data_IF_097190940397
#
_entry.id   IF_097190940397
#
_cell.length_a   1.000
_cell.length_b   1.000
_cell.length_c   1.000
_cell.angle_alpha   90.00
_cell.angle_beta   90.00
_cell.angle_gamma   90.00
#
_symmetry.space_group_name_H-M   'P 1'
#
loop_
_entity.id
_entity.type
_entity.pdbx_description
1 polymer ?
#
# COMPACT_ATOMS: atom_id res chain seq x y z
N UNK A 1 -26.37 -5.47 -25.90
CA UNK A 1 -25.48 -5.14 -24.48
C UNK A 1 -25.27 -3.97 -23.30
N UNK A 2 -26.24 -2.80 -23.79
CA UNK A 2 -25.90 -2.26 -22.69
C UNK A 2 -26.56 -3.27 -21.23
N UNK A 3 -27.58 -3.51 -21.47
CA UNK A 3 -28.12 -5.23 -20.05
C UNK A 3 -26.93 -5.56 -19.83
N UNK A 4 -26.51 -6.02 -20.44
CA UNK A 4 -24.97 -7.25 -20.15
C UNK A 4 -23.77 -6.13 -19.37
N UNK A 5 -23.89 -4.87 -19.87
CA UNK A 5 -22.75 -4.31 -19.32
C UNK A 5 -23.30 -3.72 -17.86
N UNK A 6 -24.41 -3.52 -18.02
CA UNK A 6 -25.27 -3.09 -16.53
C UNK A 6 -25.04 -4.05 -15.55
N UNK A 7 -25.14 -5.38 -15.76
CA UNK A 7 -25.03 -6.87 -14.72
C UNK A 7 -23.52 -6.79 -14.71
N UNK A 8 -22.37 -6.48 -16.21
CA UNK A 8 -21.10 -6.90 -15.71
C UNK A 8 -20.77 -5.95 -14.43
N UNK A 9 -20.66 -4.58 -14.63
CA UNK A 9 -19.83 -3.50 -13.93
C UNK A 9 -20.80 -3.18 -12.27
N UNK A 10 -21.91 -4.09 -12.39
CA UNK A 10 -22.48 -4.23 -11.10
C UNK A 10 -22.00 -5.54 -10.49
N UNK A 11 -21.67 -6.52 -10.79
CA UNK A 11 -21.01 -7.94 -10.35
C UNK A 11 -19.48 -7.74 -10.33
N UNK A 12 -18.60 -7.42 -11.25
CA UNK A 12 -17.46 -6.74 -10.99
C UNK A 12 -17.27 -5.51 -9.94
N UNK A 13 -18.07 -4.71 -9.95
CA UNK A 13 -17.92 -3.51 -8.80
C UNK A 13 -18.31 -4.39 -7.59
N UNK A 14 -19.20 -4.67 -7.32
CA UNK A 14 -19.70 -5.76 -6.02
C UNK A 14 -18.45 -6.54 -5.56
N UNK A 15 -18.09 -7.34 -6.78
CA UNK A 15 -16.72 -8.01 -6.32
C UNK A 15 -15.11 -7.50 -6.24
N UNK A 16 -14.75 -6.16 -6.74
CA UNK A 16 -13.82 -5.40 -6.38
C UNK A 16 -14.00 -4.52 -5.26
N UNK A 17 -15.04 -4.53 -5.26
CA UNK A 17 -15.43 -3.06 -4.18
C UNK A 17 -14.78 -3.63 -2.63
N UNK A 18 -14.72 -5.05 -1.83
CA UNK A 18 -14.60 -5.14 -0.49
C UNK A 18 -12.71 -5.18 -1.18
N UNK A 19 -12.71 -5.22 -1.97
CA UNK A 19 -10.87 -5.30 -2.51
C UNK A 19 -10.36 -3.98 -2.25
N UNK A 20 -10.85 -3.46 -2.72
CA UNK A 20 -10.93 -1.85 -2.80
C UNK A 20 -11.25 -0.89 -1.42
N UNK A 21 -12.02 -1.33 -0.57
CA UNK A 21 -12.12 -0.94 0.73
C UNK A 21 -11.02 -1.37 1.74
N UNK A 22 -11.06 -2.52 1.60
CA UNK A 22 -9.41 -3.45 2.31
C UNK A 22 -8.56 -1.80 2.31
N UNK A 23 -8.11 -2.49 0.68
CA UNK A 23 -6.73 -1.53 0.19
C UNK A 23 -6.66 0.20 0.47
N UNK A 24 -8.06 0.37 0.45
CA UNK A 24 -8.45 1.61 0.99
C UNK A 24 -8.06 2.16 2.42
N UNK A 25 -8.56 1.04 3.25
CA UNK A 25 -8.24 1.76 4.85
C UNK A 25 -6.74 1.38 5.10
N UNK A 26 -6.03 0.03 4.31
CA UNK A 26 -4.79 -0.08 4.41
C UNK A 26 -3.95 0.71 4.03
N UNK A 27 -3.81 1.40 3.02
CA UNK A 27 -3.77 2.51 2.09
C UNK A 27 -3.73 3.66 3.50
N UNK A 28 -4.85 3.98 3.93
CA UNK A 28 -4.71 5.51 4.55
C UNK A 28 -3.85 4.81 5.44
N UNK A 29 -3.54 3.98 6.54
CA UNK A 29 -3.14 3.17 7.67
C UNK A 29 -1.51 4.08 7.20
N UNK A 30 -1.35 3.14 5.83
CA UNK A 30 0.13 2.92 5.63
C UNK A 30 0.82 4.53 5.10
N UNK A 31 -0.24 5.23 4.84
CA UNK A 31 0.24 7.05 4.38
C UNK A 31 0.74 7.30 5.89
N UNK A 32 1.01 7.34 6.99
CA UNK A 32 1.26 7.64 8.29
C UNK A 32 2.67 6.07 8.65
N UNK A 33 2.52 5.48 7.95
CA UNK A 33 3.59 4.47 8.72
C UNK A 33 4.85 4.17 9.40
N UNK A 34 5.56 5.55 9.20
CA UNK A 34 6.86 5.95 9.66
C UNK A 34 6.10 6.38 11.41
N UNK A 35 5.36 7.43 11.17
CA UNK A 35 4.81 8.14 12.57
C UNK A 35 4.41 6.91 13.45
N UNK A 36 3.44 5.99 12.98
CA UNK A 36 2.67 4.79 13.55
C UNK A 36 3.94 4.09 14.01
N UNK A 37 4.80 3.54 13.10
CA UNK A 37 5.82 2.85 13.81
C UNK A 37 6.35 3.37 14.81
N UNK A 38 7.05 4.69 14.87
CA UNK A 38 8.08 5.41 15.59
C UNK A 38 6.72 5.59 17.20
N UNK A 39 5.55 5.82 16.97
CA UNK A 39 4.85 5.60 17.68
C UNK A 39 4.82 4.33 19.07
N UNK A 40 4.47 3.52 18.18
CA UNK A 40 4.65 2.10 18.63
C UNK A 40 5.65 1.26 18.83
N UNK A 41 6.79 2.00 18.19
CA UNK A 41 7.80 1.24 18.66
C UNK A 41 9.35 2.37 19.05
N UNK A 42 9.05 3.40 20.17
CA UNK A 42 9.88 4.76 20.18
C UNK A 42 11.57 3.61 20.70
N UNK A 43 11.45 2.87 21.05
CA UNK A 43 12.63 2.19 21.44
C UNK A 43 13.97 2.04 20.14
N UNK A 44 13.42 1.94 18.90
CA UNK A 44 13.83 1.80 17.69
C UNK A 44 14.57 2.96 17.22
N UNK A 45 13.67 3.91 17.21
CA UNK A 45 14.18 5.25 17.14
C UNK A 45 14.89 6.26 18.10
N UNK A 46 15.45 5.35 19.25
CA UNK A 46 15.78 6.57 20.23
C UNK A 46 17.46 6.39 19.81
N UNK A 47 18.26 7.49 19.13
CA UNK A 47 19.43 7.50 18.70
C UNK A 47 19.74 8.51 19.07
N UNK A 48 21.44 8.60 19.03
CA UNK A 48 21.91 9.90 19.47
C UNK A 48 21.52 11.26 18.62
N UNK A 49 21.55 12.12 19.07
CA UNK A 49 21.43 13.46 18.30
C UNK A 49 23.06 14.62 18.07
N UNK A 50 23.22 14.46 17.15
CA UNK A 50 24.83 14.70 17.15
C UNK A 50 26.13 13.93 17.19
N UNK A 51 27.20 14.37 16.28
CA UNK A 51 28.26 13.78 16.01
C UNK A 51 28.49 13.47 14.91
N UNK A 52 29.49 12.26 14.24
CA UNK A 52 29.88 12.42 13.32
C UNK A 52 29.52 11.04 12.93
N UNK A 53 28.67 10.84 11.76
CA UNK A 53 27.74 9.36 11.55
C UNK A 53 28.74 8.67 10.75
N UNK A 54 28.75 7.64 10.70
CA UNK A 54 29.27 6.10 10.49
C UNK A 54 28.86 6.27 8.93
N UNK A 55 29.68 5.73 8.20
CA UNK A 55 29.66 5.29 6.68
C UNK A 55 28.57 4.11 6.61
N UNK A 56 27.86 4.29 5.21
CA UNK A 56 26.65 3.07 5.05
C UNK A 56 27.80 1.69 5.19
N UNK A 57 28.70 1.67 4.82
CA UNK A 57 29.34 0.54 4.57
C UNK A 57 29.83 -0.40 5.89
N UNK A 58 30.34 0.62 7.09
CA UNK A 58 30.87 0.63 7.84
C UNK A 58 29.43 -0.14 8.89
N UNK A 59 27.93 0.39 8.68
CA UNK A 59 27.02 0.15 9.47
C UNK A 59 26.69 -1.49 8.80
N UNK A 60 26.44 -1.85 7.66
CA UNK A 60 26.37 -2.96 6.52
C UNK A 60 27.82 -3.98 7.25
N UNK A 61 28.90 -3.69 7.60
CA UNK A 61 29.60 -4.64 8.12
C UNK A 61 29.60 -4.68 9.28
N UNK A 62 29.34 -4.02 10.15
CA UNK A 62 28.66 -4.25 11.65
C UNK A 62 27.19 -5.87 11.65
N UNK A 63 26.37 -5.26 10.75
CA UNK A 63 25.54 -6.33 10.96
C UNK A 63 25.88 -7.61 10.12
N UNK A 64 26.73 -7.25 9.23
CA UNK A 64 27.29 -9.21 8.69
C UNK A 64 28.46 -9.49 9.67
N UNK A 65 28.86 -9.08 10.52
CA UNK A 65 29.73 -9.47 11.04
C UNK A 65 28.97 -10.05 12.63
N UNK A 66 28.02 -9.68 12.78
CA UNK A 66 27.04 -9.79 14.37
C UNK A 66 26.22 -10.73 13.11
N UNK A 67 26.05 -11.17 12.09
CA UNK A 67 24.79 -12.38 11.60
C UNK A 67 25.61 -12.46 10.76
N UNK A 68 26.46 -13.39 10.91
CA UNK A 68 27.63 -13.91 9.24
C UNK A 68 26.39 -14.91 8.66
N UNK A 69 25.37 -15.18 9.16
CA UNK A 69 24.70 -16.48 7.98
C UNK A 69 23.69 -15.64 7.19
N UNK A 70 24.19 -14.12 7.53
CA UNK A 70 22.97 -12.83 6.48
C UNK A 70 23.49 -11.97 5.69
N UNK A 71 23.33 -11.51 4.49
CA UNK A 71 23.11 -10.76 3.51
C UNK A 71 23.28 -9.11 3.66
N UNK A 72 23.37 -8.43 4.03
CA UNK A 72 22.21 -7.07 3.85
C UNK A 72 21.87 -6.69 1.99
N UNK A 73 20.90 -6.81 1.96
CA UNK A 73 20.44 -6.45 0.74
C UNK A 73 19.66 -5.21 0.45
N UNK A 74 19.60 -4.32 1.38
CA UNK A 74 18.89 -2.97 1.31
C UNK A 74 18.76 -2.28 2.56
N UNK A 75 19.21 -0.90 2.32
CA UNK A 75 19.54 -0.09 3.28
C UNK A 75 18.95 1.31 3.00
N UNK A 76 17.60 1.68 4.13
CA UNK A 76 17.64 2.99 4.25
C UNK A 76 18.40 3.52 5.25
N UNK A 77 19.46 5.01 4.57
CA UNK A 77 20.14 5.47 5.40
C UNK A 77 19.53 6.96 5.54
N UNK A 78 19.41 7.51 6.99
CA UNK A 78 18.44 8.72 7.08
C UNK A 78 19.31 9.83 6.76
N UNK A 79 18.67 10.83 5.82
CA UNK A 79 19.19 12.31 5.50
C UNK A 79 19.83 12.86 6.33
N UNK A 80 18.59 13.03 7.18
CA UNK A 80 19.33 13.99 8.70
C UNK A 80 19.79 12.98 10.19
N UNK A 81 19.68 13.73 10.75
CA UNK A 81 19.94 13.39 12.43
C UNK A 81 18.83 12.89 12.68
N UNK A 82 18.32 12.24 14.12
CA UNK A 82 17.57 11.67 14.99
C UNK A 82 16.35 10.66 14.45
N UNK A 83 17.08 10.23 13.00
CA UNK A 83 16.20 8.89 13.22
C UNK A 83 17.46 7.47 12.90
N UNK A 84 17.16 6.28 13.31
CA UNK A 84 18.00 5.14 13.04
C UNK A 84 18.34 4.80 11.05
N UNK A 85 19.49 4.10 10.93
CA UNK A 85 19.71 3.50 9.56
C UNK A 85 18.70 2.03 9.90
N UNK A 86 18.20 1.78 8.65
CA UNK A 86 17.32 1.10 8.61
C UNK A 86 18.35 -0.14 7.71
N UNK A 87 18.29 -1.97 7.82
CA UNK A 87 19.16 -2.60 7.36
C UNK A 87 18.08 -3.93 7.00
N UNK A 88 17.93 -3.96 5.81
CA UNK A 88 17.13 -5.49 5.72
C UNK A 88 18.43 -6.47 5.28
N UNK A 89 17.90 -7.97 5.20
CA UNK A 89 18.94 -8.75 5.06
C UNK A 89 18.36 -9.82 4.58
N UNK A 90 19.06 -11.01 4.24
CA UNK A 90 18.53 -12.38 2.98
C UNK A 90 19.39 -13.35 3.88
N UNK A 91 18.96 -14.30 4.34
CA UNK A 91 20.20 -15.31 4.73
C UNK A 91 20.94 -15.69 3.29
N UNK A 92 22.05 -16.00 3.76
CA UNK A 92 23.36 -16.62 2.51
C UNK A 92 23.46 -17.82 2.10
N UNK A 93 22.40 -18.71 3.05
CA UNK A 93 21.84 -20.03 2.39
C UNK A 93 20.22 -19.72 1.84
N UNK A 94 19.81 -20.19 0.51
CA UNK A 94 18.60 -19.98 0.10
C UNK A 94 17.72 -20.96 0.91
N UNK A 95 16.27 -20.56 1.45
CA UNK A 95 15.65 -20.92 2.35
C UNK A 95 15.80 -21.61 3.90
N UNK A 96 17.27 -20.76 4.30
CA UNK A 96 17.52 -21.00 5.81
C UNK A 96 16.17 -19.63 6.52
N UNK A 97 15.99 -20.06 7.55
CA UNK A 97 14.87 -19.38 8.50
C UNK A 97 16.21 -18.27 9.38
N UNK A 98 15.91 -17.35 9.49
CA UNK A 98 16.36 -16.11 10.09
C UNK A 98 15.36 -16.00 11.28
N UNK A 99 15.96 -15.69 12.67
CA UNK A 99 15.23 -15.14 13.93
C UNK A 99 14.26 -13.85 13.47
N UNK A 100 15.49 -12.76 12.87
CA UNK A 100 15.07 -11.11 12.42
C UNK A 100 15.53 -11.02 11.66
N UNK A 101 15.25 -10.11 10.38
CA UNK A 101 16.09 -9.77 9.00
C UNK A 101 15.95 -8.15 8.37
N UNK A 102 15.52 -7.72 9.95
CA UNK A 102 15.42 -6.28 9.84
C UNK A 102 16.22 -5.93 11.09
N UNK A 103 17.50 -4.92 10.80
CA UNK A 103 17.81 -3.97 12.04
C UNK A 103 17.73 -2.81 12.00
N UNK A 104 17.55 -2.07 13.16
CA UNK A 104 17.33 -0.60 13.13
C UNK A 104 18.63 -0.51 13.94
N UNK A 105 19.47 0.59 13.46
CA UNK A 105 21.20 0.89 13.97
C UNK A 105 21.33 2.46 14.41
N UNK A 106 21.77 2.88 15.01
CA UNK A 106 21.97 4.14 15.38
C UNK A 106 23.31 4.52 14.63
N UNK A 107 23.16 5.45 13.28
CA UNK A 107 24.08 5.77 12.57
C UNK A 107 25.12 6.53 12.71
N UNK A 108 25.02 7.08 14.60
CA UNK A 108 26.37 7.97 15.07
C UNK A 108 27.57 6.52 15.91
N UNK A 109 26.27 6.26 16.82
CA UNK A 109 27.24 4.93 17.36
C UNK A 109 27.59 3.66 16.74
N UNK A 110 26.47 3.29 15.91
CA UNK A 110 26.33 2.54 14.84
C UNK A 110 25.40 0.93 15.88
N UNK A 111 25.26 1.08 17.26
CA UNK A 111 24.35 -0.09 17.96
C UNK A 111 23.20 -0.17 17.49
N UNK A 112 23.06 -1.40 17.77
CA UNK A 112 21.71 -2.18 17.43
C UNK A 112 20.22 -1.45 18.00
N UNK A 113 19.38 -0.71 17.98
CA UNK A 113 18.33 0.17 18.64
C UNK A 113 17.21 -0.57 18.88
N UNK A 114 17.28 -1.58 17.62
CA UNK A 114 16.38 -2.56 17.56
C UNK A 114 16.31 -3.72 16.54
N UNK A 115 15.44 -4.51 16.53
CA UNK A 115 15.17 -5.28 15.23
C UNK A 115 13.81 -6.10 15.02
N UNK A 116 13.82 -6.53 14.28
CA UNK A 116 12.38 -7.54 13.50
C UNK A 116 12.32 -8.63 12.34
N UNK A 117 11.81 -9.62 12.62
CA UNK A 117 11.12 -10.48 11.21
C UNK A 117 10.01 -9.59 10.58
N UNK A 118 10.55 -9.33 9.31
CA UNK A 118 9.60 -8.62 8.09
C UNK A 118 8.31 -9.31 8.28
N UNK A 119 7.00 -9.05 8.09
CA UNK A 119 6.08 -9.46 8.37
C UNK A 119 5.34 -10.57 8.90
N UNK A 120 6.18 -10.89 10.17
CA UNK A 120 6.02 -11.56 11.32
C UNK A 120 4.70 -11.03 11.59
N UNK A 121 3.74 -12.34 11.91
CA UNK A 121 1.96 -11.59 12.65
C UNK A 121 2.86 -11.41 13.69
N UNK A 122 1.34 -10.24 14.00
CA UNK A 122 0.51 -9.60 13.43
C UNK A 122 0.13 -8.44 14.71
N UNK A 123 -0.22 -8.58 16.10
CA UNK A 123 -0.29 -8.04 17.32
C UNK A 123 0.54 -6.90 17.95
N UNK A 124 2.02 -8.01 17.85
CA UNK A 124 2.67 -7.33 18.62
C UNK A 124 3.37 -5.88 17.88
N UNK A 125 3.15 -4.71 18.52
CA UNK A 125 3.72 -3.49 18.24
C UNK A 125 4.82 -3.62 17.07
N UNK A 126 6.13 -4.55 17.23
CA UNK A 126 7.05 -4.28 16.66
C UNK A 126 6.50 -4.84 14.67
N UNK A 127 5.46 -5.55 14.77
CA UNK A 127 5.55 -6.27 13.65
C UNK A 127 4.07 -5.78 12.96
N UNK A 128 3.00 -4.96 13.53
CA UNK A 128 2.13 -4.13 13.03
C UNK A 128 2.04 -3.67 11.92
N UNK A 129 3.63 -2.95 11.78
CA UNK A 129 2.98 -1.75 10.06
C UNK A 129 3.89 -2.77 9.27
N UNK A 130 4.87 -3.32 9.29
CA UNK A 130 4.95 -4.07 8.54
C UNK A 130 4.24 -5.21 8.20
N UNK A 131 3.01 -5.92 8.60
CA UNK A 131 2.27 -6.68 8.19
C UNK A 131 0.96 -6.18 7.90
N UNK A 132 0.97 -4.77 7.96
CA UNK A 132 0.04 -4.10 7.60
C UNK A 132 0.21 -4.06 6.15
N UNK A 133 1.43 -3.67 5.97
CA UNK A 133 1.86 -3.59 4.40
C UNK A 133 1.70 -4.97 3.74
N UNK A 134 2.34 -6.00 4.56
CA UNK A 134 2.24 -7.25 3.84
C UNK A 134 0.88 -7.40 3.23
N UNK A 135 -0.15 -7.75 4.25
CA UNK A 135 -1.57 -7.18 3.90
C UNK A 135 -1.79 -6.49 2.51
N UNK A 136 -1.83 -5.33 2.65
CA UNK A 136 -2.11 -4.19 1.68
C UNK A 136 -1.50 -4.91 0.05
N UNK A 137 -0.20 -5.37 0.20
CA UNK A 137 0.24 -5.72 -1.26
C UNK A 137 -0.33 -7.21 -1.27
N UNK A 138 -0.46 -7.96 -0.47
CA UNK A 138 -0.16 -9.68 -0.68
C UNK A 138 -0.96 -10.54 -0.25
N UNK A 139 -2.25 -9.65 0.73
CA UNK A 139 -3.41 -10.08 1.35
C UNK A 139 -2.47 -11.03 2.43
N UNK A 140 -1.40 -10.66 2.73
CA UNK A 140 -0.56 -12.34 3.76
C UNK A 140 -0.47 -13.41 3.01
N UNK A 141 -1.11 -13.82 1.94
CA UNK A 141 -0.86 -15.16 0.98
C UNK A 141 0.13 -15.38 0.84
N UNK A 142 0.82 -16.82 0.89
CA UNK A 142 2.11 -17.37 0.39
C UNK A 142 2.10 -17.16 -1.09
N UNK A 143 3.88 -17.03 -0.70
CA UNK A 143 4.56 -17.04 -2.12
C UNK A 143 3.86 -15.59 -2.68
N UNK A 144 3.55 -15.51 -4.29
CA UNK A 144 2.96 -14.54 -5.04
C UNK A 144 1.48 -14.39 -5.34
N UNK A 145 1.00 -15.32 -4.32
CA UNK A 145 -0.59 -15.66 -4.60
C UNK A 145 -1.66 -14.30 -4.45
N UNK A 146 -1.06 -13.59 -3.43
CA UNK A 146 -1.76 -12.17 -3.15
C UNK A 146 -1.14 -11.05 -3.82
N UNK A 147 -0.43 -10.98 -4.56
CA UNK A 147 -0.06 -10.13 -5.47
C UNK A 147 -0.78 -10.31 -6.88
N UNK A 148 -0.81 -11.81 -7.19
CA UNK A 148 -1.84 -12.08 -8.04
C UNK A 148 -2.99 -11.54 -8.40
N UNK A 149 -3.35 -12.23 -7.63
CA UNK A 149 -5.20 -11.74 -6.91
C UNK A 149 -5.26 -10.32 -6.59
N UNK A 150 -4.44 -9.42 -6.08
CA UNK A 150 -4.94 -7.86 -5.95
C UNK A 150 -3.91 -7.14 -7.51
N UNK A 151 -3.39 -7.59 -8.35
CA UNK A 151 -3.01 -7.32 -9.47
C UNK A 151 -4.33 -7.43 -10.79
N UNK A 152 -4.91 -9.00 -10.19
CA UNK A 152 -5.86 -9.02 -11.11
C UNK A 152 -7.54 -8.33 -10.76
N UNK A 153 -7.90 -8.19 -9.75
CA UNK A 153 -8.58 -7.39 -9.43
C UNK A 153 -8.33 -5.74 -9.87
N UNK A 154 -7.41 -5.44 -9.76
CA UNK A 154 -6.97 -4.17 -9.93
C UNK A 154 -7.34 -4.12 -11.49
N UNK A 155 -6.76 -4.94 -12.31
CA UNK A 155 -6.76 -5.55 -13.35
C UNK A 155 -8.39 -4.79 -13.80
N UNK A 156 -9.42 -5.56 -13.06
CA UNK A 156 -10.86 -5.93 -13.24
C UNK A 156 -11.70 -4.26 -13.45
N UNK A 157 -10.76 -4.08 -11.73
CA UNK A 157 -11.25 -2.66 -11.34
C UNK A 157 -11.08 -1.51 -12.44
N UNK A 158 -9.97 -1.32 -13.34
CA UNK A 158 -9.52 -0.55 -14.00
C UNK A 158 -10.35 -0.32 -15.43
N UNK A 159 -10.54 -1.69 -15.78
CA UNK A 159 -11.65 -1.84 -16.98
C UNK A 159 -13.22 -1.71 -16.68
N UNK A 160 -13.24 -1.82 -15.38
CA UNK A 160 -14.51 -1.36 -15.08
C UNK A 160 -14.94 -0.04 -14.90
N UNK A 161 -13.67 0.41 -15.09
CA UNK A 161 -14.49 2.37 -14.83
C UNK A 161 -14.52 2.68 -16.30
N UNK A 162 -14.16 1.87 -17.37
CA UNK A 162 -14.91 2.43 -18.54
C UNK A 162 -15.64 1.67 -19.25
N UNK A 163 -16.32 0.90 -18.73
CA UNK A 163 -17.84 0.52 -18.74
C UNK A 163 -18.13 0.99 -17.68
N UNK A 164 -18.29 2.04 -16.31
CA UNK A 164 -18.70 2.53 -15.53
C UNK A 164 -19.18 3.86 -16.30
N UNK A 165 -18.42 4.62 -17.21
CA UNK A 165 -18.22 5.40 -17.53
C UNK A 165 -19.08 5.67 -19.11
N UNK A 166 -18.94 4.57 -19.90
CA UNK A 166 -19.91 4.30 -20.95
C UNK A 166 -21.21 4.17 -20.46
N UNK A 167 -21.55 4.14 -19.48
CA UNK A 167 -22.64 3.04 -19.12
C UNK A 167 -23.62 4.84 -18.61
N UNK A 168 -22.85 6.06 -18.80
CA UNK A 168 -23.34 7.67 -18.01
C UNK A 168 -23.63 7.96 -19.36
N UNK A 169 -22.96 7.77 -20.64
CA UNK A 169 -23.37 8.44 -21.74
C UNK A 169 -25.00 8.01 -22.18
N UNK A 170 -25.68 9.13 -22.87
CA UNK A 170 -27.02 9.13 -22.87
C UNK A 170 -27.19 8.55 -24.07
N UNK A 171 -28.65 8.33 -24.65
CA UNK A 171 -28.99 7.47 -25.54
C UNK A 171 -29.69 8.67 -26.16
N UNK A 172 -29.24 8.90 -27.31
CA UNK A 172 -29.93 9.79 -28.53
C UNK A 172 -29.73 11.54 -28.24
N UNK A 173 -30.29 12.02 -28.74
CA UNK A 173 -29.86 13.68 -29.03
C UNK A 173 -31.32 14.75 -27.93
N UNK A 174 -30.44 15.35 -27.13
CA UNK A 174 -29.52 16.47 -27.48
C UNK A 174 -28.67 15.27 -26.53
N UNK A 175 -27.18 15.27 -27.23
CA UNK A 175 -26.44 14.64 -26.17
C UNK A 175 -25.56 15.01 -24.96
N UNK A 176 -25.26 16.23 -25.08
CA UNK A 176 -24.42 17.21 -24.10
C UNK A 176 -25.46 17.61 -23.12
N UNK A 177 -26.58 18.29 -23.49
CA UNK A 177 -27.92 18.45 -23.02
C UNK A 177 -28.17 16.87 -21.81
N UNK A 178 -28.53 16.18 -21.81
CA UNK A 178 -28.53 14.63 -21.88
C UNK A 178 -27.29 14.54 -20.66
N UNK A 179 -26.30 14.69 -21.16
CA UNK A 179 -24.76 13.86 -20.32
C UNK A 179 -24.75 14.77 -19.37
N UNK A 180 -25.26 16.01 -19.52
CA UNK A 180 -24.70 17.35 -18.26
C UNK A 180 -25.46 17.09 -17.31
N UNK A 181 -26.44 16.23 -17.15
CA UNK A 181 -27.02 15.56 -15.95
C UNK A 181 -26.83 14.61 -14.88
N UNK A 182 -25.71 13.50 -16.15
CA UNK A 182 -25.40 12.44 -15.22
C UNK A 182 -24.38 13.09 -14.21
N UNK A 183 -23.32 13.98 -14.66
CA UNK A 183 -22.57 14.89 -13.65
C UNK A 183 -23.20 15.58 -12.58
N UNK A 184 -24.45 15.46 -11.87
CA UNK A 184 -25.07 16.03 -10.81
C UNK A 184 -25.88 15.09 -10.20
N UNK A 185 -25.92 15.59 -8.81
CA UNK A 185 -26.26 14.42 -7.35
C UNK A 185 -27.68 15.66 -7.35
N UNK A 186 -28.84 15.20 -7.72
CA UNK A 186 -30.03 15.48 -7.15
C UNK A 186 -30.59 15.19 -5.78
N UNK A 187 -31.36 16.00 -4.94
CA UNK A 187 -31.61 15.80 -3.80
C UNK A 187 -32.91 15.23 -4.10
N UNK A 188 -33.25 13.88 -3.21
CA UNK A 188 -34.69 13.08 -3.08
C UNK A 188 -34.31 11.98 -2.14
N UNK A 189 -34.97 11.31 -2.23
CA UNK A 189 -34.99 9.46 -2.10
C UNK A 189 -33.28 9.36 -1.43
N UNK A 190 -33.34 8.61 -0.53
CA UNK A 190 -31.99 8.15 -0.01
C UNK A 190 -31.29 7.42 -1.43
N UNK A 191 -32.15 6.31 -1.94
CA UNK A 191 -32.05 5.28 -3.12
C UNK A 191 -31.24 6.36 -4.46
N UNK A 192 -31.92 7.43 -4.55
CA UNK A 192 -32.06 8.44 -5.68
C UNK A 192 -30.66 9.26 -5.63
N UNK A 193 -30.46 9.60 -4.43
CA UNK A 193 -28.94 10.47 -3.70
C UNK A 193 -27.49 9.56 -3.96
N UNK A 194 -28.01 8.04 -3.44
CA UNK A 194 -26.81 7.37 -3.53
C UNK A 194 -26.44 6.60 -5.42
N UNK A 195 -27.38 6.44 -5.69
CA UNK A 195 -27.30 6.42 -6.99
C UNK A 195 -26.41 7.57 -8.26
N UNK A 196 -26.81 8.76 -7.74
CA UNK A 196 -26.32 10.30 -8.51
C UNK A 196 -25.52 10.71 -7.45
N UNK A 197 -24.96 10.22 -6.32
CA UNK A 197 -23.08 10.50 -5.96
C UNK A 197 -22.72 9.17 -6.34
N UNK A 198 -23.11 7.90 -6.79
CA UNK A 198 -21.82 7.02 -7.27
C UNK A 198 -21.96 7.19 -9.06
N UNK A 199 -22.49 7.86 -9.25
CA UNK A 199 -22.47 8.32 -10.77
C UNK A 199 -21.61 9.13 -11.71
N UNK A 200 -21.86 10.11 -10.84
CA UNK A 200 -21.46 11.99 -10.42
C UNK A 200 -19.86 11.60 -10.21
N UNK A 201 -20.13 10.76 -8.36
CA UNK A 201 -19.00 10.53 -8.19
C UNK A 201 -17.95 10.23 -8.93
N UNK A 202 -18.59 8.84 -8.99
CA UNK A 202 -17.23 8.14 -10.40
C UNK A 202 -17.11 8.71 -11.51
N UNK A 203 -17.68 9.86 -11.76
CA UNK A 203 -17.63 10.33 -13.37
C UNK A 203 -16.39 11.69 -12.91
N UNK A 204 -16.59 12.13 -12.05
CA UNK A 204 -15.69 13.43 -11.31
C UNK A 204 -14.35 12.94 -10.94
N UNK A 205 -14.29 11.74 -10.15
CA UNK A 205 -12.73 10.81 -9.90
C UNK A 205 -12.56 10.18 -11.24
N UNK A 206 -13.33 9.84 -12.26
CA UNK A 206 -12.58 8.60 -13.40
C UNK A 206 -11.22 8.69 -13.66
N UNK A 207 -10.83 10.21 -13.81
CA UNK A 207 -9.17 9.81 -14.33
C UNK A 207 -8.56 10.05 -13.37
N UNK A 208 -8.40 10.16 -12.16
CA UNK A 208 -8.08 9.66 -10.87
C UNK A 208 -8.05 7.88 -10.73
N UNK A 209 -9.02 7.80 -10.26
CA UNK A 209 -9.17 6.64 -10.14
C UNK A 209 -8.40 5.32 -11.79
N UNK A 210 -8.72 5.70 -12.41
CA UNK A 210 -8.16 5.57 -13.98
C UNK A 210 -6.74 5.27 -13.92
N UNK A 211 -6.17 6.63 -13.45
CA UNK A 211 -4.43 6.64 -13.39
C UNK A 211 -4.09 6.41 -11.90
N UNK A 212 -4.51 6.17 -10.97
CA UNK A 212 -3.80 5.89 -9.96
C UNK A 212 -3.39 4.39 -9.90
N UNK A 213 -3.99 3.04 -10.72
CA UNK A 213 -3.76 1.85 -10.81
C UNK A 213 -2.38 1.98 -11.42
N UNK A 214 -1.90 2.14 -12.51
CA UNK A 214 -0.76 2.08 -13.52
C UNK A 214 0.88 2.35 -12.26
N UNK A 215 0.36 3.62 -11.33
CA UNK A 215 1.39 4.38 -10.69
C UNK A 215 2.02 3.18 -9.40
N UNK A 216 1.06 2.30 -8.69
CA UNK A 216 1.32 1.77 -7.77
C UNK A 216 2.18 0.22 -7.53
N UNK A 217 2.46 0.04 -9.23
CA UNK A 217 3.78 -1.31 -9.39
C UNK A 217 4.93 -0.68 -9.07
N UNK A 218 5.20 0.52 -9.17
CA UNK A 218 6.91 1.12 -9.14
C UNK A 218 7.42 1.37 -7.65
N UNK A 219 6.58 1.47 -6.37
CA UNK A 219 6.85 1.64 -4.82
C UNK A 219 7.16 0.42 -4.29
#
# INVERSE_FOLDING_TARGET
MRPVLVLLHRYVGLATALFLFLAGLTGSLLAFHHEIDEWLNPGFYAVGEGGERLSPGSLVQRVESRYPRQLVWYMEYPEAGGHPALLATVPREAGAKVEHDVFYLDPVSGEEVGKRLWAACCFQPANLVPWVLEFHHNLTLPGNWGLYLMGGVAMFWFLDCFVGAWLTLPRGRPFWSKWTTAWKIKRGNAYRFNFDLHRAGGLWLWLLLALSMPFNYWM
#
